data_IF_234359015312
#
_entry.id   IF_234359015312
#
_cell.length_a   1.000
_cell.length_b   1.000
_cell.length_c   1.000
_cell.angle_alpha   90.00
_cell.angle_beta   90.00
_cell.angle_gamma   90.00
#
_symmetry.space_group_name_H-M   'P 1'
#
loop_
_entity.id
_entity.type
_entity.pdbx_description
1 polymer ?
#
# COMPACT_ATOMS: atom_id res chain seq x y z
N UNK A 1 -18.98 42.53 9.40
CA UNK A 1 -18.40 42.51 10.76
C UNK A 1 -17.65 40.84 11.27
N UNK A 2 -16.53 40.35 10.51
CA UNK A 2 -15.99 39.59 10.84
C UNK A 2 -16.35 37.80 10.59
N UNK A 3 -16.40 37.65 9.49
CA UNK A 3 -16.23 36.67 8.24
C UNK A 3 -14.36 36.01 9.14
N UNK A 4 -13.99 35.27 10.11
CA UNK A 4 -13.09 34.81 10.79
C UNK A 4 -13.25 33.14 10.02
N UNK A 5 -12.38 33.38 8.97
CA UNK A 5 -11.12 31.87 8.56
C UNK A 5 -11.67 30.55 9.10
N UNK A 6 -12.30 29.91 7.88
CA UNK A 6 -12.37 28.34 7.69
C UNK A 6 -11.32 28.59 7.20
N UNK A 7 -10.11 27.60 7.36
CA UNK A 7 -8.99 27.18 6.81
C UNK A 7 -9.71 26.16 5.53
N UNK A 8 -9.30 26.32 4.13
CA UNK A 8 -9.62 26.06 3.47
C UNK A 8 -9.26 24.71 3.07
N UNK A 9 -10.47 24.21 2.97
CA UNK A 9 -10.41 22.18 2.80
C UNK A 9 -9.65 21.99 1.85
N UNK A 10 -9.95 22.48 1.04
CA UNK A 10 -8.85 22.20 -0.55
C UNK A 10 -7.32 22.10 -0.13
N UNK A 11 -6.71 22.83 0.65
CA UNK A 11 -5.26 22.74 1.09
C UNK A 11 -4.59 21.93 2.43
N UNK A 12 -5.59 20.73 2.63
CA UNK A 12 -5.50 19.86 3.48
C UNK A 12 -4.82 18.66 2.51
N UNK A 13 -5.84 19.18 1.29
CA UNK A 13 -6.28 17.36 0.96
C UNK A 13 -5.33 17.85 -0.43
N UNK A 14 -4.81 19.19 -0.48
CA UNK A 14 -3.38 19.44 -1.35
C UNK A 14 -2.31 18.97 -1.08
N UNK A 15 -2.30 19.44 0.62
CA UNK A 15 -1.29 19.30 1.18
C UNK A 15 -0.54 18.00 1.25
N UNK A 16 -1.71 16.48 1.63
CA UNK A 16 -1.39 15.40 1.58
C UNK A 16 -1.22 14.68 -0.15
N UNK A 17 -1.55 15.63 -1.43
CA UNK A 17 -0.99 14.93 -2.76
C UNK A 17 -0.40 16.08 -3.31
N UNK A 18 0.16 17.54 -2.85
CA UNK A 18 1.01 18.04 -2.85
C UNK A 18 2.83 17.34 -2.02
N UNK A 19 2.73 16.12 -1.40
CA UNK A 19 3.69 15.61 -1.18
C UNK A 19 4.46 14.79 -2.44
N UNK A 20 2.88 14.65 -3.33
CA UNK A 20 3.30 13.54 -4.37
C UNK A 20 3.85 13.84 -5.57
N UNK A 21 4.55 15.37 -5.75
CA UNK A 21 4.89 15.84 -7.34
C UNK A 21 5.86 16.85 -7.18
N UNK A 22 6.55 16.87 -5.61
CA UNK A 22 7.87 17.76 -5.73
C UNK A 22 9.16 17.18 -6.22
N UNK A 23 9.58 17.10 -7.10
CA UNK A 23 10.87 17.07 -7.21
C UNK A 23 12.07 16.05 -7.35
N UNK A 24 12.71 15.50 -8.06
CA UNK A 24 13.45 14.61 -7.48
C UNK A 24 14.75 14.88 -8.56
N UNK A 25 15.74 15.12 -7.96
CA UNK A 25 17.03 15.67 -8.56
C UNK A 25 17.84 14.91 -10.08
N UNK A 26 18.71 15.64 -10.41
CA UNK A 26 19.90 15.15 -11.25
C UNK A 26 19.97 13.77 -11.60
N UNK A 27 20.12 12.95 -13.05
CA UNK A 27 20.85 12.21 -13.46
C UNK A 27 21.02 10.83 -12.29
N UNK A 28 20.00 10.08 -11.62
CA UNK A 28 20.74 8.85 -11.20
C UNK A 28 21.44 7.74 -11.73
N UNK A 29 22.39 8.14 -11.41
CA UNK A 29 24.21 7.05 -11.78
C UNK A 29 23.16 5.25 -11.36
N UNK A 30 22.43 5.16 -10.60
CA UNK A 30 21.94 3.91 -10.00
C UNK A 30 21.81 2.57 -11.04
N UNK A 31 21.70 1.73 -10.91
CA UNK A 31 21.40 -0.02 -11.65
C UNK A 31 19.97 0.16 -11.94
N UNK A 32 19.45 -0.77 -12.58
CA UNK A 32 18.34 -0.78 -12.77
C UNK A 32 17.92 -1.67 -11.46
N UNK A 33 19.00 -2.57 -10.57
CA UNK A 33 18.61 -3.53 -9.62
C UNK A 33 18.60 -2.39 -8.19
N UNK A 34 19.57 -1.51 -8.30
CA UNK A 34 19.99 -0.52 -7.14
C UNK A 34 17.85 0.26 -6.88
N UNK A 35 17.76 0.70 -8.12
CA UNK A 35 16.40 1.43 -8.47
C UNK A 35 15.31 0.56 -7.60
N UNK A 36 15.02 -0.73 -8.34
CA UNK A 36 14.56 -1.87 -8.04
C UNK A 36 14.53 -2.12 -6.61
N UNK A 37 14.98 -1.69 -5.52
CA UNK A 37 15.39 -2.18 -4.54
C UNK A 37 15.32 -0.71 -3.42
N UNK A 38 15.17 0.20 -3.84
CA UNK A 38 15.53 2.10 -3.59
C UNK A 38 13.97 1.87 -2.89
N UNK A 39 13.03 1.60 -3.67
CA UNK A 39 11.32 1.85 -2.62
C UNK A 39 11.48 1.00 -2.00
N UNK A 40 9.71 1.09 -1.42
CA UNK A 40 8.97 0.43 -0.70
C UNK A 40 9.92 -0.02 0.52
N UNK A 41 9.48 -0.71 1.65
CA UNK A 41 10.18 -0.84 2.60
C UNK A 41 11.23 -2.11 2.74
N UNK A 42 11.78 -2.34 3.66
CA UNK A 42 12.89 -3.16 3.95
C UNK A 42 13.41 -4.58 3.74
N UNK A 43 11.84 -5.55 2.71
CA UNK A 43 11.50 -6.80 2.73
C UNK A 43 11.83 -6.68 1.08
N UNK A 44 12.03 -5.68 0.72
CA UNK A 44 12.74 -5.47 -0.67
C UNK A 44 14.42 -5.55 -0.95
N UNK A 45 15.09 -5.29 0.23
CA UNK A 45 16.73 -4.96 0.44
C UNK A 45 17.52 -6.66 0.52
N UNK A 46 17.79 -6.59 -0.21
CA UNK A 46 18.81 -8.05 -0.48
C UNK A 46 20.14 -8.18 0.79
N UNK A 47 20.46 -8.71 1.78
CA UNK A 47 21.31 -9.24 2.81
C UNK A 47 22.88 -9.49 1.81
N UNK A 48 23.80 -9.50 2.62
CA UNK A 48 24.88 -9.92 1.76
C UNK A 48 25.32 -11.06 1.43
N UNK A 49 24.17 -11.94 0.92
CA UNK A 49 24.11 -12.91 0.08
C UNK A 49 23.32 -12.87 -1.23
N UNK A 50 22.78 -11.54 -1.34
CA UNK A 50 22.04 -11.01 -2.42
C UNK A 50 20.28 -11.24 -2.54
N UNK A 51 20.45 -12.12 -1.00
CA UNK A 51 18.47 -12.68 -1.29
C UNK A 51 18.26 -11.57 0.06
N UNK A 52 16.50 -11.13 -0.28
CA UNK A 52 16.01 -10.69 0.97
C UNK A 52 15.29 -11.48 1.81
N UNK A 53 14.77 -10.93 2.59
CA UNK A 53 14.19 -11.70 3.81
C UNK A 53 13.63 -12.89 3.39
N UNK A 54 13.10 -13.11 2.42
CA UNK A 54 11.98 -14.04 1.74
C UNK A 54 12.80 -15.04 0.36
N UNK A 55 14.24 -14.94 0.82
CA UNK A 55 15.11 -15.72 0.32
C UNK A 55 14.87 -15.73 -1.12
N UNK A 56 14.29 -14.18 -1.35
CA UNK A 56 14.18 -13.68 -3.11
C UNK A 56 15.33 -12.81 -4.13
N UNK A 57 15.92 -13.08 -4.45
CA UNK A 57 16.84 -12.16 -5.33
C UNK A 57 16.41 -10.62 -6.31
N UNK A 58 16.57 -9.89 -6.46
CA UNK A 58 15.88 -8.37 -7.38
C UNK A 58 16.48 -9.02 -8.59
N UNK A 59 16.85 -10.27 -9.22
CA UNK A 59 17.16 -10.74 -10.38
C UNK A 59 16.94 -12.26 -10.90
N UNK A 60 16.44 -12.67 -11.67
CA UNK A 60 16.43 -13.56 -12.22
C UNK A 60 17.41 -15.04 -11.57
N UNK A 61 16.77 -15.99 -11.17
CA UNK A 61 17.87 -17.23 -10.46
C UNK A 61 17.73 -17.98 -11.13
N UNK A 62 18.41 -19.16 -11.42
CA UNK A 62 18.57 -20.53 -11.69
C UNK A 62 18.21 -21.61 -10.51
N UNK A 63 17.46 -20.98 -9.80
CA UNK A 63 16.39 -22.01 -9.33
C UNK A 63 15.31 -22.43 -9.04
N UNK A 64 14.63 -23.57 -8.57
CA UNK A 64 13.15 -23.85 -8.99
C UNK A 64 12.09 -23.44 -8.22
N UNK A 65 10.69 -22.44 -8.15
CA UNK A 65 10.61 -21.31 -7.75
C UNK A 65 9.24 -22.52 -7.38
N UNK A 66 9.24 -22.91 -6.11
CA UNK A 66 8.28 -23.64 -5.58
C UNK A 66 7.33 -22.47 -4.98
N UNK A 67 6.39 -21.52 -5.62
CA UNK A 67 5.36 -20.74 -6.22
C UNK A 67 5.09 -20.34 -4.89
N UNK A 68 5.73 -18.99 -3.90
CA UNK A 68 5.63 -18.50 -2.61
C UNK A 68 4.33 -17.55 -2.91
N UNK A 69 3.10 -17.53 -2.19
CA UNK A 69 2.24 -16.72 -2.08
C UNK A 69 2.58 -15.25 -1.44
N UNK A 70 3.77 -15.05 -1.00
CA UNK A 70 4.46 -13.79 -0.51
C UNK A 70 5.54 -13.32 -1.17
N UNK A 71 6.61 -13.90 -2.20
CA UNK A 71 7.36 -13.58 -2.63
C UNK A 71 8.34 -14.23 -3.76
N UNK A 72 8.46 -14.19 -4.89
CA UNK A 72 9.68 -14.67 -5.83
C UNK A 72 10.32 -14.04 -6.31
N UNK A 73 11.39 -14.39 -6.88
CA UNK A 73 12.60 -14.20 -7.92
C UNK A 73 11.38 -13.30 -9.11
N UNK A 74 11.97 -12.59 -9.94
CA UNK A 74 11.50 -12.38 -11.31
C UNK A 74 12.23 -13.08 -12.20
N UNK A 75 11.43 -13.55 -13.13
CA UNK A 75 11.37 -14.51 -14.31
C UNK A 75 12.17 -13.09 -15.20
N UNK A 76 12.78 -13.95 -16.05
CA UNK A 76 13.80 -13.43 -16.88
C UNK A 76 12.67 -12.35 -18.07
N UNK A 77 11.62 -12.77 -18.35
CA UNK A 77 11.04 -12.27 -18.99
C UNK A 77 10.48 -10.93 -18.05
N UNK A 78 9.90 -10.98 -16.96
CA UNK A 78 10.07 -9.54 -16.22
C UNK A 78 10.73 -9.11 -15.84
N UNK A 79 12.32 -9.30 -15.47
CA UNK A 79 13.34 -8.69 -15.88
C UNK A 79 13.18 -7.68 -16.77
N UNK A 80 13.64 -8.38 -17.76
CA UNK A 80 14.05 -7.90 -19.38
C UNK A 80 12.91 -6.58 -19.87
N UNK A 81 11.86 -6.77 -18.95
CA UNK A 81 10.41 -5.84 -19.55
C UNK A 81 10.55 -4.69 -18.58
N UNK A 82 11.27 -5.15 -16.98
CA UNK A 82 11.25 -4.18 -15.97
C UNK A 82 12.64 -3.25 -16.33
N UNK A 83 13.64 -3.98 -17.17
CA UNK A 83 14.87 -3.38 -17.56
C UNK A 83 14.67 -2.22 -18.82
N UNK A 84 13.68 -2.75 -19.75
CA UNK A 84 13.29 -1.69 -21.05
C UNK A 84 12.53 -0.78 -20.59
N UNK A 85 11.62 -0.59 -19.56
CA UNK A 85 10.86 0.74 -18.60
C UNK A 85 11.92 1.76 -18.07
N UNK A 86 13.12 0.75 -17.54
CA UNK A 86 13.82 1.41 -16.79
C UNK A 86 14.57 2.25 -17.77
N UNK A 87 15.00 1.91 -18.60
CA UNK A 87 16.09 2.52 -19.41
C UNK A 87 15.02 3.59 -20.34
N UNK A 88 13.35 3.43 -20.51
CA UNK A 88 12.68 4.57 -21.53
C UNK A 88 12.60 5.25 -20.37
N UNK A 89 12.46 5.30 -18.92
CA UNK A 89 12.40 6.25 -18.16
C UNK A 89 13.73 7.07 -18.03
N UNK A 90 15.13 6.61 -17.81
CA UNK A 90 16.15 7.21 -17.62
C UNK A 90 16.83 7.94 -19.14
N UNK A 91 16.19 7.38 -20.19
CA UNK A 91 16.36 8.18 -21.14
C UNK A 91 15.75 9.43 -22.07
N UNK A 92 14.47 9.09 -21.21
CA UNK A 92 12.91 10.15 -22.06
C UNK A 92 13.68 11.86 -21.56
N UNK A 93 13.40 12.53 -22.32
CA UNK A 93 13.47 13.86 -22.42
C UNK A 93 12.53 14.51 -21.41
N UNK A 94 11.22 14.26 -21.19
CA UNK A 94 9.75 14.62 -21.15
C UNK A 94 9.49 13.45 -19.70
N UNK A 95 9.85 13.78 -19.03
CA UNK A 95 9.16 12.75 -17.68
C UNK A 95 7.53 13.17 -17.45
N UNK A 96 7.17 13.93 -18.02
CA UNK A 96 5.70 14.66 -17.45
C UNK A 96 5.33 13.83 -18.42
N UNK A 97 5.29 13.07 -19.99
CA UNK A 97 4.28 12.39 -20.37
C UNK A 97 5.32 11.15 -20.54
N UNK A 98 6.22 10.91 -20.35
CA UNK A 98 6.56 9.85 -19.96
C UNK A 98 5.62 8.52 -18.66
N UNK A 99 6.45 9.60 -17.69
CA UNK A 99 5.62 8.43 -16.78
C UNK A 99 4.48 8.28 -16.58
N UNK A 100 3.40 8.83 -16.84
CA UNK A 100 2.02 8.94 -16.73
C UNK A 100 1.18 7.65 -18.22
N UNK A 101 2.29 7.39 -18.89
CA UNK A 101 1.84 6.65 -20.35
C UNK A 101 2.25 4.87 -20.30
N UNK A 102 3.51 4.93 -19.35
CA UNK A 102 4.08 3.87 -18.32
C UNK A 102 2.97 3.53 -17.45
N UNK A 103 2.48 4.42 -16.60
CA UNK A 103 1.48 4.35 -15.13
C UNK A 103 0.15 3.54 -16.08
N UNK A 104 -0.21 4.18 -17.31
CA UNK A 104 -1.47 3.90 -17.94
C UNK A 104 -1.01 2.13 -18.37
N UNK A 105 -0.38 2.37 -18.94
CA UNK A 105 0.14 0.77 -19.75
C UNK A 105 0.42 -0.45 -18.83
N UNK A 106 0.43 -0.08 -17.14
CA UNK A 106 0.59 -0.85 -16.40
C UNK A 106 -1.06 -1.19 -15.86
N UNK A 107 -1.64 -0.17 -15.38
CA UNK A 107 -3.21 0.41 -15.24
C UNK A 107 -3.98 -0.66 -16.39
N UNK A 108 -4.11 -0.11 -17.63
CA UNK A 108 -4.71 -1.10 -18.82
C UNK A 108 -4.47 -2.85 -18.49
N UNK A 109 -2.97 -3.28 -18.21
CA UNK A 109 -3.23 -4.55 -18.28
C UNK A 109 -3.62 -4.99 -17.36
N UNK A 110 -3.46 -4.54 -16.03
CA UNK A 110 -3.81 -5.14 -14.64
C UNK A 110 -5.53 -5.31 -15.32
N UNK A 111 -6.19 -4.49 -15.85
CA UNK A 111 -7.60 -4.04 -16.06
C UNK A 111 -7.69 -5.45 -17.09
N UNK A 112 -6.97 -5.73 -18.05
CA UNK A 112 -7.02 -6.55 -18.67
C UNK A 112 -6.93 -8.25 -18.38
N UNK A 113 -5.86 -8.31 -17.58
CA UNK A 113 -5.72 -9.56 -16.43
C UNK A 113 -6.68 -9.60 -15.55
N UNK A 114 -7.56 -8.83 -15.03
CA UNK A 114 -8.27 -9.15 -14.33
C UNK A 114 -9.84 -8.71 -14.33
N UNK A 115 -10.00 -8.72 -15.80
CA UNK A 115 -11.23 -8.34 -16.55
C UNK A 115 -11.89 -7.32 -15.82
N UNK A 116 -11.68 -6.30 -15.31
CA UNK A 116 -12.50 -5.02 -14.44
C UNK A 116 -13.15 -3.78 -16.14
N UNK A 117 -14.16 -3.69 -15.44
CA UNK A 117 -14.98 -2.82 -15.57
C UNK A 117 -13.86 -1.61 -16.43
N UNK A 118 -14.26 -0.52 -17.57
CA UNK A 118 -13.59 0.17 -17.85
C UNK A 118 -13.53 1.62 -16.74
N UNK A 119 -14.76 1.89 -15.99
CA UNK A 119 -15.13 2.84 -14.91
C UNK A 119 -14.34 2.35 -13.46
N UNK A 120 -13.75 1.19 -13.71
CA UNK A 120 -12.90 0.71 -12.64
C UNK A 120 -11.57 1.74 -12.52
N UNK A 121 -11.58 2.60 -11.27
CA UNK A 121 -9.67 3.19 -10.69
C UNK A 121 -8.74 1.94 -10.39
N UNK A 122 -8.06 2.23 -10.92
CA UNK A 122 -6.61 1.64 -10.26
C UNK A 122 -5.55 2.48 -9.58
N UNK A 123 -5.51 2.51 -8.41
CA UNK A 123 -4.54 2.57 -7.51
C UNK A 123 -3.44 2.20 -7.60
N UNK A 124 -1.91 2.82 -7.82
CA UNK A 124 -0.54 1.52 -8.18
C UNK A 124 -0.32 2.19 -6.63
N UNK A 125 0.02 1.53 -5.54
CA UNK A 125 0.97 1.63 -4.52
C UNK A 125 2.25 0.73 -4.42
N UNK A 126 3.34 1.38 -3.17
CA UNK A 126 4.54 0.13 -3.25
C UNK A 126 4.39 -0.80 -3.19
N UNK A 127 3.91 -1.41 -2.06
CA UNK A 127 3.34 -2.78 -1.59
C UNK A 127 1.88 -2.79 -1.27
N UNK A 128 1.17 -4.31 -0.92
CA UNK A 128 0.00 -4.32 -0.04
C UNK A 128 -0.30 -3.89 0.97
N UNK A 129 0.83 -3.63 2.08
CA UNK A 129 0.55 -3.33 2.96
C UNK A 129 0.71 -1.66 2.91
N UNK A 130 0.65 -1.01 1.76
CA UNK A 130 0.80 0.36 1.75
C UNK A 130 -0.80 0.64 0.71
N UNK A 131 -1.40 -0.31 0.71
CA UNK A 131 -2.95 0.08 0.05
C UNK A 131 -3.92 0.17 1.40
N UNK A 132 -3.44 -0.45 3.11
CA UNK A 132 -4.21 -0.39 4.10
C UNK A 132 -3.98 1.44 4.38
N UNK A 133 -3.32 2.13 4.25
CA UNK A 133 -3.11 3.50 4.33
C UNK A 133 -3.38 4.17 3.67
N UNK A 134 -3.62 3.78 1.85
CA UNK A 134 -4.51 4.51 0.99
C UNK A 134 -5.79 4.18 0.92
N UNK A 135 -6.42 3.02 2.06
CA UNK A 135 -7.81 3.02 1.68
C UNK A 135 -8.16 3.60 3.02
N UNK A 136 -7.73 3.81 4.41
CA UNK A 136 -7.98 5.06 5.24
C UNK A 136 -7.95 6.30 4.71
N UNK A 137 -6.69 6.83 3.82
CA UNK A 137 -6.34 8.07 3.72
C UNK A 137 -7.49 8.37 2.82
N UNK A 138 -8.10 7.73 2.22
CA UNK A 138 -9.36 8.07 1.08
C UNK A 138 -10.57 8.47 1.98
N UNK A 139 -10.97 7.49 3.36
CA UNK A 139 -12.11 7.61 4.13
C UNK A 139 -11.87 9.03 4.96
N UNK A 140 -11.14 8.55 5.83
CA UNK A 140 -10.35 10.48 6.21
C UNK A 140 -10.64 11.74 6.17
N UNK A 141 -10.20 11.93 4.00
CA UNK A 141 -10.56 12.66 3.40
C UNK A 141 -11.73 12.97 2.96
N UNK A 142 -12.79 12.48 3.68
CA UNK A 142 -14.46 12.72 3.12
C UNK A 142 -15.36 13.43 4.28
N UNK A 143 -14.54 13.35 5.77
CA UNK A 143 -14.99 14.48 6.92
C UNK A 143 -14.15 14.08 7.89
N UNK A 144 -14.67 14.50 8.96
CA UNK A 144 -13.67 14.37 10.44
C UNK A 144 -14.21 13.23 11.54
N UNK A 145 -15.27 12.15 11.27
CA UNK A 145 -15.67 11.34 12.14
C UNK A 145 -14.84 10.32 12.28
N UNK A 146 -15.16 9.48 13.47
CA UNK A 146 -14.05 8.32 14.19
C UNK A 146 -14.08 7.32 12.42
N UNK A 147 -13.29 6.39 12.30
CA UNK A 147 -12.79 5.22 11.46
C UNK A 147 -12.75 3.93 12.44
N UNK A 148 -13.77 3.38 11.93
CA UNK A 148 -14.02 1.76 12.87
C UNK A 148 -13.49 0.89 11.32
N UNK A 149 -11.73 0.74 11.68
CA UNK A 149 -11.73 -0.18 10.27
C UNK A 149 -11.19 -2.02 11.71
N UNK A 150 -12.33 -2.68 10.00
CA UNK A 150 -12.86 -3.65 10.63
C UNK A 150 -11.80 -5.03 9.76
N UNK A 151 -11.02 -5.37 10.39
CA UNK A 151 -10.10 -6.50 9.91
C UNK A 151 -10.54 -7.94 10.25
N UNK A 152 -10.93 -8.78 8.89
CA UNK A 152 -11.05 -10.33 8.98
C UNK A 152 -10.38 -10.94 8.58
N UNK A 153 -9.77 -11.85 9.48
CA UNK A 153 -8.68 -12.95 9.45
C UNK A 153 -7.05 -12.13 9.55
N UNK A 154 -7.13 -11.56 10.73
CA UNK A 154 -5.64 -10.51 11.05
C UNK A 154 -4.48 -11.79 11.11
N UNK A 155 -4.58 -12.91 11.36
CA UNK A 155 -3.66 -13.76 11.44
C UNK A 155 -3.31 -14.55 10.05
N UNK A 156 -3.91 -14.17 8.71
CA UNK A 156 -3.80 -14.39 7.54
C UNK A 156 -3.09 -13.35 6.64
N UNK A 157 -3.04 -12.22 7.10
CA UNK A 157 -2.53 -11.44 6.51
C UNK A 157 -0.98 -10.70 6.83
N UNK A 158 -0.18 -10.11 6.25
CA UNK A 158 1.32 -9.92 6.83
C UNK A 158 1.32 -9.07 8.11
N UNK A 159 2.24 -9.17 8.73
CA UNK A 159 2.33 -8.92 10.27
C UNK A 159 2.68 -6.92 10.61
N UNK A 160 2.89 -6.10 9.11
CA UNK A 160 2.63 -5.02 8.72
C UNK A 160 1.34 -4.27 8.57
N UNK A 161 0.09 -5.39 8.11
CA UNK A 161 -0.65 -4.84 8.08
C UNK A 161 -1.71 -4.54 9.00
N UNK A 162 -1.68 -4.77 10.14
CA UNK A 162 -2.78 -4.14 11.27
C UNK A 162 -2.03 -2.84 11.94
N UNK A 163 -0.39 -2.58 12.02
CA UNK A 163 -0.23 -1.52 12.23
C UNK A 163 -0.58 -0.45 11.06
N UNK A 164 -0.72 -0.56 9.65
CA UNK A 164 -0.51 0.57 8.59
C UNK A 164 -2.50 0.23 8.27
N UNK A 165 -3.25 -0.40 9.01
CA UNK A 165 -4.47 -0.30 9.14
C UNK A 165 -5.06 0.22 10.45
N UNK A 166 -3.80 0.65 11.12
CA UNK A 166 -4.15 1.61 12.61
C UNK A 166 -3.48 2.90 12.20
N UNK A 167 -3.69 3.53 11.03
CA UNK A 167 -2.53 4.45 10.17
C UNK A 167 -1.37 4.96 11.01
N UNK A 168 -0.78 3.91 11.28
CA UNK A 168 0.65 3.84 12.16
C UNK A 168 1.63 3.35 11.11
N UNK A 169 2.95 3.92 11.24
CA UNK A 169 3.94 3.13 10.50
C UNK A 169 4.42 1.62 10.99
N UNK A 170 4.41 0.53 9.48
CA UNK A 170 4.33 -0.40 9.61
C UNK A 170 5.76 -1.25 9.44
N UNK A 171 6.73 -0.20 8.93
CA UNK A 171 8.03 -0.60 8.84
C UNK A 171 9.37 0.49 9.37
N UNK A 172 10.40 0.42 9.20
CA UNK A 172 11.38 1.47 9.67
C UNK A 172 12.05 2.03 8.41
N UNK A 173 11.46 1.69 7.28
CA UNK A 173 11.56 2.18 5.90
C UNK A 173 10.45 2.34 4.92
N UNK A 174 10.19 3.92 4.59
CA UNK A 174 9.29 4.53 4.27
C UNK A 174 9.48 4.49 2.42
N UNK A 175 8.92 4.09 1.71
CA UNK A 175 8.69 3.95 -0.05
C UNK A 175 9.48 5.05 -0.80
N UNK A 176 9.71 6.45 0.39
CA UNK A 176 10.41 7.66 -0.27
C UNK A 176 12.16 7.09 -0.09
N UNK A 177 12.53 6.17 1.02
CA UNK A 177 13.78 5.88 1.22
C UNK A 177 13.87 6.62 2.71
N UNK A 178 12.91 7.73 3.73
CA UNK A 178 13.21 7.71 4.67
C UNK A 178 12.78 6.76 5.58
N UNK A 179 13.84 6.75 6.85
CA UNK A 179 13.61 6.31 8.36
C UNK A 179 11.94 6.93 8.99
N UNK A 180 11.44 5.32 9.50
CA UNK A 180 10.33 5.26 10.43
C UNK A 180 10.38 4.93 11.77
N UNK A 181 9.30 4.91 13.09
CA UNK A 181 9.51 3.94 13.59
C UNK A 181 8.59 3.36 13.76
N UNK A 182 8.25 2.31 14.21
CA UNK A 182 8.08 0.73 13.89
C UNK A 182 6.59 1.40 15.27
N UNK A 183 5.40 1.53 14.41
CA UNK A 183 4.14 1.73 15.54
C UNK A 183 3.56 3.79 15.65
N UNK A 184 4.61 4.43 15.20
CA UNK A 184 4.45 5.63 15.56
C UNK A 184 2.89 5.92 14.02
N UNK A 185 2.49 6.82 14.58
CA UNK A 185 1.17 7.29 13.87
C UNK A 185 2.14 7.91 12.60
N UNK A 186 1.53 7.88 11.20
CA UNK A 186 1.84 8.69 10.03
C UNK A 186 1.69 9.40 10.03
N UNK A 187 0.70 10.33 10.91
CA UNK A 187 0.02 11.75 11.39
C UNK A 187 -0.72 11.39 12.54
N UNK A 188 -0.72 11.82 13.75
CA UNK A 188 -0.99 12.12 15.35
C UNK A 188 -2.62 12.35 14.94
N UNK A 189 -3.31 13.22 14.47
CA UNK A 189 -4.42 13.20 14.65
C UNK A 189 -5.11 13.02 13.45
N UNK A 190 -4.68 12.13 12.48
CA UNK A 190 -5.46 10.96 11.49
C UNK A 190 -5.14 9.90 12.00
N UNK A 191 -4.76 9.62 12.81
CA UNK A 191 -4.33 7.88 13.73
C UNK A 191 -4.66 8.13 14.73
N UNK A 192 -5.23 8.80 15.54
CA UNK A 192 -6.17 9.26 16.49
C UNK A 192 -7.54 9.30 15.98
N UNK A 193 -8.10 9.13 14.90
CA UNK A 193 -9.47 9.23 14.24
C UNK A 193 -9.75 7.66 13.91
N UNK A 194 -8.28 6.77 14.24
CA UNK A 194 -8.66 4.95 13.65
C UNK A 194 -8.92 4.06 14.93
N UNK A 195 -9.67 3.42 14.94
CA UNK A 195 -9.80 2.38 15.66
C UNK A 195 -10.38 0.88 14.91
N UNK A 196 -9.40 -0.09 15.47
CA UNK A 196 -9.02 -1.52 15.05
C UNK A 196 -10.10 -2.31 15.54
N UNK A 197 -10.90 -2.85 14.70
CA UNK A 197 -12.05 -3.99 15.14
C UNK A 197 -11.38 -5.73 14.34
N UNK A 198 -11.19 -6.24 15.32
CA UNK A 198 -10.85 -8.09 14.07
C UNK A 198 -12.15 -9.07 14.75
N UNK A 199 -11.87 -9.58 13.77
CA UNK A 199 -12.85 -10.72 13.17
C UNK A 199 -11.58 -11.97 12.57
N UNK A 200 -11.48 -12.86 13.47
CA UNK A 200 -11.03 -14.10 13.02
C UNK A 200 -11.50 -14.87 12.68
N UNK A 201 -10.90 -15.94 11.80
CA UNK A 201 -11.76 -16.98 10.69
C UNK A 201 -11.37 -18.63 11.00
N UNK A 202 -10.44 -18.56 12.48
CA UNK A 202 -9.69 -19.33 13.13
C UNK A 202 -10.07 -19.57 14.43
N UNK A 203 -10.90 -20.42 15.28
CA UNK A 203 -10.98 -21.07 16.55
C UNK A 203 -9.82 -20.86 17.04
N UNK A 204 -9.78 -20.95 18.42
CA UNK A 204 -8.05 -21.37 18.87
C UNK A 204 -7.76 -22.31 19.13
N UNK A 205 -8.03 -23.67 18.01
CA UNK A 205 -7.82 -24.48 17.90
C UNK A 205 -6.85 -24.76 16.81
N UNK A 206 -7.50 -23.36 15.68
CA UNK A 206 -6.91 -23.51 14.61
C UNK A 206 -7.81 -23.71 13.45
N UNK A 207 -8.83 -24.26 13.85
CA UNK A 207 -10.01 -24.75 12.59
C UNK A 207 -10.90 -23.56 12.37
N UNK A 208 -10.68 -23.41 11.19
CA UNK A 208 -11.28 -22.66 9.93
C UNK A 208 -13.39 -22.70 10.54
N UNK A 209 -13.72 -21.20 10.99
CA UNK A 209 -15.07 -21.13 11.35
C UNK A 209 -16.19 -21.11 10.43
N UNK A 210 -17.04 -21.07 10.33
CA UNK A 210 -18.09 -21.24 9.90
C UNK A 210 -18.07 -19.93 8.75
N UNK A 211 -18.96 -19.53 6.97
CA UNK A 211 -18.57 -18.58 7.06
C UNK A 211 -19.81 -17.82 7.50
N UNK A 212 -20.60 -18.12 7.96
CA UNK A 212 -21.97 -17.25 8.58
C UNK A 212 -21.70 -16.87 9.89
N UNK A 213 -20.50 -17.66 10.63
CA UNK A 213 -19.79 -17.26 12.00
C UNK A 213 -19.39 -16.25 11.79
N UNK A 214 -18.35 -15.86 10.76
CA UNK A 214 -17.42 -14.42 10.66
C UNK A 214 -18.54 -13.39 9.90
N UNK A 215 -19.49 -14.07 9.22
CA UNK A 215 -20.75 -12.97 8.82
C UNK A 215 -21.21 -12.07 9.78
N UNK A 216 -22.08 -13.15 10.97
CA UNK A 216 -22.38 -12.24 11.79
C UNK A 216 -21.76 -10.93 12.88
N UNK A 217 -20.60 -11.63 12.86
CA UNK A 217 -19.42 -11.08 13.92
C UNK A 217 -19.13 -9.57 13.28
N UNK A 218 -19.03 -9.73 11.73
CA UNK A 218 -18.81 -8.90 11.00
C UNK A 218 -19.88 -7.55 10.66
N UNK A 219 -21.03 -7.66 10.86
CA UNK A 219 -22.28 -7.86 10.77
C UNK A 219 -22.79 -6.74 11.82
N UNK A 220 -22.33 -7.68 12.70
CA UNK A 220 -22.50 -7.13 14.68
C UNK A 220 -21.59 -5.60 14.75
N UNK A 221 -20.28 -5.66 14.01
CA UNK A 221 -19.18 -4.82 14.47
C UNK A 221 -19.40 -3.30 13.26
N UNK A 222 -20.27 -4.07 12.25
CA UNK A 222 -20.52 -2.76 11.09
C UNK A 222 -21.65 -1.97 12.05
N UNK A 223 -22.65 -2.84 12.10
CA UNK A 223 -23.66 -2.24 12.66
C UNK A 223 -23.42 -1.07 13.97
N UNK A 224 -22.75 -1.67 14.86
CA UNK A 224 -22.58 -1.20 15.93
C UNK A 224 -21.48 0.07 15.69
N UNK A 225 -20.90 0.14 14.80
CA UNK A 225 -19.83 1.20 14.60
C UNK A 225 -20.52 2.28 13.95
N UNK A 226 -21.61 1.63 12.56
CA UNK A 226 -22.37 3.03 12.18
C UNK A 226 -23.21 3.91 13.05
N UNK A 227 -24.34 2.60 14.49
CA UNK A 227 -24.97 3.61 15.14
C UNK A 227 -24.55 4.76 16.19
N UNK A 228 -22.95 4.38 16.28
CA UNK A 228 -21.88 5.27 16.91
C UNK A 228 -21.71 7.03 16.15
N UNK A 229 -22.36 6.62 14.80
CA UNK A 229 -21.93 7.44 13.74
C UNK A 229 -20.24 7.30 13.14
N UNK A 230 -19.43 6.31 13.39
CA UNK A 230 -18.41 5.96 12.55
C UNK A 230 -18.63 6.02 11.42
N UNK A 231 -17.51 6.15 10.37
CA UNK A 231 -17.20 5.41 9.54
C UNK A 231 -16.41 3.91 9.51
N UNK A 232 -16.96 3.39 8.84
CA UNK A 232 -16.91 1.78 8.35
C UNK A 232 -15.97 1.43 6.99
N UNK A 233 -14.20 0.71 7.55
CA UNK A 233 -13.71 0.33 6.60
C UNK A 233 -14.02 -1.26 6.67
N UNK A 234 -14.22 -1.92 6.28
CA UNK A 234 -14.17 -3.40 5.91
C UNK A 234 -12.84 -4.36 5.28
N UNK A 235 -12.16 -4.60 5.87
CA UNK A 235 -11.12 -5.54 4.77
C UNK A 235 -11.20 -7.23 5.24
#
# INVERSE_FOLDING_TARGET
MDDIDRPDRGAVAAGCLSFLFAMLPEQRTETYQQTMVSGCDRRLRPGSDGLNVYGAAVHPRAAIPLSSCTCSSPSERAFTAGKRVFEQLRCTTDRSVTVPNVLTRVRDTIRRCLELPPDTEIALTPSGTDVELLALALIAGTDDREIVNIIVGPHEVGSGTLRAASACHYDTRLPRGCEAVIGEPVNAAFASRVTIERVDVRDQRGRILAAAEVDIAVTEMVAAAVARGAQVVLH
#
